data_IF_195978810115
#
_entry.id   IF_195978810115
#
_cell.length_a   1.000
_cell.length_b   1.000
_cell.length_c   1.000
_cell.angle_alpha   90.00
_cell.angle_beta   90.00
_cell.angle_gamma   90.00
#
_symmetry.space_group_name_H-M   'P 1'
#
loop_
_entity.id
_entity.type
_entity.pdbx_description
1 polymer ?
#
# COMPACT_ATOMS: atom_id res chain seq x y z
N UNK A 1 6.36 2.66 5.52
CA UNK A 1 5.29 2.70 6.15
C UNK A 1 4.84 1.71 7.10
N UNK A 2 3.48 1.64 7.55
CA UNK A 2 3.32 0.59 8.33
C UNK A 2 2.98 -1.06 7.67
N UNK A 3 1.72 -0.78 6.94
CA UNK A 3 1.10 -1.73 6.05
C UNK A 3 1.86 -2.36 4.94
N UNK A 4 1.31 -1.38 3.89
CA UNK A 4 2.39 -1.62 2.09
C UNK A 4 1.11 -0.71 0.82
N UNK A 5 1.70 -1.24 -0.13
CA UNK A 5 0.99 -0.58 -0.97
C UNK A 5 -0.48 -0.31 -1.44
N UNK A 6 -0.90 0.50 -1.90
CA UNK A 6 -2.59 0.85 -2.38
C UNK A 6 -2.70 0.57 -3.87
N UNK A 7 -3.40 0.40 -4.46
CA UNK A 7 -3.86 0.05 -5.81
C UNK A 7 -4.14 2.15 -6.06
N UNK A 8 -4.82 2.60 -4.83
CA UNK A 8 -5.46 4.04 -5.12
C UNK A 8 -4.10 4.89 -4.74
N UNK A 9 -3.01 4.40 -4.83
CA UNK A 9 -1.47 5.46 -4.68
C UNK A 9 -0.87 5.43 -6.13
N UNK A 10 -2.42 6.52 -6.61
CA UNK A 10 -1.05 7.01 -8.16
C UNK A 10 0.41 7.93 -7.59
N UNK A 11 0.21 8.79 -6.77
CA UNK A 11 1.31 9.99 -6.52
C UNK A 11 1.03 10.16 -5.12
N UNK A 12 2.73 10.66 -4.59
CA UNK A 12 2.84 10.80 -3.04
C UNK A 12 1.99 12.01 -2.82
N UNK A 13 1.58 12.84 -3.48
CA UNK A 13 0.94 13.90 -3.50
C UNK A 13 -0.42 13.79 -2.65
N UNK A 14 -1.30 12.48 -3.06
CA UNK A 14 -2.16 12.08 -2.60
C UNK A 14 -2.05 11.75 -0.81
N UNK A 15 -0.93 10.97 -0.42
CA UNK A 15 -0.54 11.28 0.90
C UNK A 15 -0.44 12.70 1.75
N UNK A 16 0.19 13.46 1.19
CA UNK A 16 0.35 14.28 1.77
C UNK A 16 -0.76 15.52 1.76
N UNK A 17 -1.54 15.13 0.99
CA UNK A 17 -2.74 16.07 0.85
C UNK A 17 -4.01 14.91 1.92
N UNK A 18 -3.67 13.92 2.80
CA UNK A 18 -4.71 13.82 3.56
C UNK A 18 -5.05 14.60 4.76
N UNK A 19 -6.31 15.18 4.74
CA UNK A 19 -6.58 15.85 5.68
C UNK A 19 -6.22 15.36 7.21
N UNK A 20 -5.57 16.02 8.46
CA UNK A 20 -5.99 15.70 9.72
C UNK A 20 -6.91 16.72 10.45
N UNK A 21 -7.36 16.56 11.50
CA UNK A 21 -7.66 14.94 11.96
C UNK A 21 -8.62 13.86 11.20
N UNK A 22 -8.26 12.60 11.08
CA UNK A 22 -9.32 12.13 10.48
C UNK A 22 -8.66 10.53 11.40
N UNK A 23 -10.31 9.85 11.03
CA UNK A 23 -9.93 8.27 11.40
C UNK A 23 -9.61 7.44 10.27
N UNK A 24 -8.99 6.26 10.64
CA UNK A 24 -8.82 5.21 9.60
C UNK A 24 -9.81 4.71 9.00
N UNK A 25 -10.19 4.75 7.63
CA UNK A 25 -11.01 4.24 6.79
C UNK A 25 -11.41 2.67 7.04
N UNK A 26 -12.95 2.27 6.86
CA UNK A 26 -12.37 0.92 6.30
C UNK A 26 -11.52 0.24 4.66
N UNK A 27 -11.81 1.12 3.87
CA UNK A 27 -11.11 1.14 2.74
C UNK A 27 -10.25 2.27 2.47
N UNK A 28 -9.56 1.75 0.85
CA UNK A 28 -8.92 2.88 0.58
C UNK A 28 -7.24 3.65 0.91
N UNK A 29 -7.16 4.01 0.27
CA UNK A 29 -5.64 4.76 0.11
C UNK A 29 -5.45 4.56 1.49
N UNK A 30 -5.73 5.13 2.51
CA UNK A 30 -5.18 5.37 3.73
C UNK A 30 -5.43 4.17 4.86
N UNK A 31 -6.51 3.23 4.39
CA UNK A 31 -6.57 2.20 5.25
C UNK A 31 -5.58 0.71 4.73
N UNK A 32 -5.12 1.12 3.43
CA UNK A 32 -4.26 0.30 2.69
C UNK A 32 -2.71 0.79 3.07
N UNK A 33 -2.65 1.87 3.39
CA UNK A 33 -1.15 2.36 3.78
C UNK A 33 -1.13 1.61 5.48
N UNK A 34 -1.73 1.37 5.71
CA UNK A 34 -1.81 0.82 7.31
C UNK A 34 -1.63 -0.41 7.53
N UNK A 35 -2.75 -1.68 6.70
CA UNK A 35 -2.91 -2.89 6.09
C UNK A 35 -2.77 -3.68 4.98
N UNK A 36 -2.09 -2.72 3.98
CA UNK A 36 -1.84 -4.07 3.44
C UNK A 36 -0.61 -5.10 3.69
N UNK A 37 -0.29 -5.84 2.64
CA UNK A 37 0.67 -6.49 2.63
C UNK A 37 1.11 -7.41 1.41
N UNK A 38 2.64 -7.63 1.55
CA UNK A 38 2.98 -8.35 0.27
C UNK A 38 2.97 -9.61 0.03
N UNK A 39 2.41 -10.56 -1.13
CA UNK A 39 2.49 -11.74 -0.80
C UNK A 39 3.05 -12.35 -2.52
N UNK A 40 3.96 -12.82 -2.16
CA UNK A 40 5.56 -13.66 -3.27
C UNK A 40 4.48 -14.66 -4.39
N UNK A 41 3.43 -15.23 -3.81
CA UNK A 41 3.09 -15.98 -4.45
C UNK A 41 1.33 -15.58 -5.58
N UNK A 42 1.61 -14.10 -5.46
CA UNK A 42 0.88 -13.26 -6.65
C UNK A 42 1.36 -12.63 -7.67
N UNK A 43 0.48 -12.09 -8.33
CA UNK A 43 0.99 -11.32 -9.64
C UNK A 43 0.08 -10.32 -9.27
N UNK A 44 0.09 -8.48 -8.74
CA UNK A 44 -0.92 -7.63 -9.05
C UNK A 44 -1.16 -7.35 -7.67
N UNK A 45 -1.99 -7.25 -7.71
CA UNK A 45 -3.13 -7.18 -6.24
C UNK A 45 -4.19 -8.23 -5.84
N UNK A 46 -4.15 -8.67 -4.89
CA UNK A 46 -5.26 -9.81 -4.30
C UNK A 46 -6.08 -9.40 -3.48
N UNK A 47 -6.49 -10.50 -2.19
CA UNK A 47 -7.51 -10.40 -1.52
C UNK A 47 -6.59 -10.32 -0.15
N UNK A 48 -6.42 -9.99 0.72
CA UNK A 48 -6.25 -10.49 2.24
C UNK A 48 -6.34 -11.17 3.11
N UNK A 49 -5.74 -12.11 3.39
CA UNK A 49 -6.64 -12.86 4.15
C UNK A 49 -7.33 -12.32 5.98
N UNK A 50 -6.48 -11.28 6.11
CA UNK A 50 -7.10 -10.08 7.37
C UNK A 50 -8.44 -10.01 7.01
N UNK A 51 -9.34 -10.16 5.98
CA UNK A 51 -10.18 -9.30 5.95
C UNK A 51 -10.76 -7.82 5.14
N UNK A 52 -9.30 -7.12 5.31
CA UNK A 52 -9.48 -5.63 5.54
C UNK A 52 -8.29 -5.36 4.47
N UNK A 53 -8.13 -4.33 3.41
CA UNK A 53 -7.26 -3.93 2.35
C UNK A 53 -6.80 -5.15 1.63
N UNK A 54 -5.12 -5.17 0.82
CA UNK A 54 -5.35 -6.20 0.13
C UNK A 54 -3.77 -6.72 -0.01
N UNK A 55 -3.64 -7.94 -0.50
CA UNK A 55 -2.17 -7.98 -0.42
C UNK A 55 -1.67 -7.61 -2.38
N UNK A 56 -0.38 -7.65 -2.13
CA UNK A 56 0.34 -6.84 -3.31
C UNK A 56 1.54 -7.90 -3.58
N UNK A 57 1.81 -8.06 -4.95
CA UNK A 57 2.96 -8.90 -5.84
C UNK A 57 4.01 -8.05 -5.69
N UNK A 58 5.32 -8.89 -5.79
CA UNK A 58 6.71 -8.10 -6.00
C UNK A 58 6.59 -6.92 -7.52
N UNK A 59 6.17 -7.34 -8.38
CA UNK A 59 5.53 -6.70 -9.30
C UNK A 59 5.34 -5.47 -9.54
N UNK A 60 4.18 -5.17 -8.17
CA UNK A 60 3.78 -3.94 -7.98
C UNK A 60 5.08 -3.06 -7.04
N UNK A 61 5.54 -3.86 -6.09
CA UNK A 61 6.82 -3.36 -5.80
C UNK A 61 7.55 -2.66 -6.77
N UNK A 62 7.99 -3.18 -7.77
CA UNK A 62 8.86 -2.49 -8.53
C UNK A 62 8.42 -1.69 -9.43
N UNK A 63 6.90 -1.82 -9.90
CA UNK A 63 6.70 -0.57 -10.21
C UNK A 63 6.55 0.81 -9.91
N UNK A 64 6.39 0.53 -8.31
CA UNK A 64 5.92 1.62 -7.66
C UNK A 64 7.24 2.34 -7.21
N UNK A 65 8.37 1.46 -6.99
CA UNK A 65 9.90 1.95 -7.25
C UNK A 65 10.30 2.33 -8.33
N UNK A 66 10.45 2.43 -9.27
CA UNK A 66 10.43 2.84 -10.54
C UNK A 66 9.74 4.06 -10.90
N UNK A 67 8.53 4.13 -10.87
CA UNK A 67 7.48 5.12 -10.74
C UNK A 67 8.33 6.14 -10.38
N UNK A 68 8.91 6.20 -8.89
CA UNK A 68 8.78 7.08 -7.78
C UNK A 68 10.35 7.25 -7.81
N UNK A 69 11.19 6.78 -8.47
CA UNK A 69 12.59 6.69 -8.51
C UNK A 69 12.95 6.61 -6.90
N UNK A 70 12.41 5.10 -6.31
CA UNK A 70 12.78 5.28 -4.82
C UNK A 70 13.99 3.79 -5.03
N UNK A 71 14.31 3.20 -3.76
CA UNK A 71 15.06 2.29 -3.94
C UNK A 71 14.42 0.96 -3.42
N UNK A 72 13.83 1.56 -2.25
CA UNK A 72 13.65 0.50 -1.28
C UNK A 72 12.10 0.97 -0.63
N UNK A 73 11.09 0.06 -0.35
CA UNK A 73 10.06 -0.05 1.11
C UNK A 73 10.48 -0.66 1.82
N UNK A 74 10.64 -0.03 2.60
CA UNK A 74 10.64 -0.38 4.32
C UNK A 74 9.21 0.02 5.21
N UNK A 75 8.98 -1.08 5.27
CA UNK A 75 7.64 -1.53 6.25
C UNK A 75 7.95 -2.61 7.63
N UNK A 76 6.33 -2.49 8.76
CA UNK A 76 6.37 -3.21 9.88
C UNK A 76 4.99 -4.49 9.40
N UNK A 77 4.61 -4.37 10.46
CA UNK A 77 3.06 -4.61 10.38
C UNK A 77 2.73 -6.52 10.60
N UNK A 78 3.81 -7.11 9.68
CA UNK A 78 4.13 -8.85 10.09
C UNK A 78 5.84 -8.81 11.03
#
# INVERSE_FOLDING_TARGET
>A
MHGGLSPDLKNLDQIRNIARPVDVPDQGLLCDLLWADPDKDIQGSGENDRGVSYTFGADKVTEFLQKHDLDIICRAHQ
#
